data_IF_091863886130
#
_entry.id   IF_091863886130
#
_cell.length_a   1.000
_cell.length_b   1.000
_cell.length_c   1.000
_cell.angle_alpha   90.00
_cell.angle_beta   90.00
_cell.angle_gamma   90.00
#
_symmetry.space_group_name_H-M   'P 1'
#
loop_
_entity.id
_entity.type
_entity.pdbx_description
1 polymer ?
#
# COMPACT_ATOMS: atom_id res chain seq x y z
N UNK A 1 0.79 -15.39 10.01
CA UNK A 1 1.58 -14.40 10.17
C UNK A 1 0.92 -12.93 9.62
N UNK A 2 1.88 -11.77 10.54
CA UNK A 2 1.03 -10.28 10.55
C UNK A 2 2.28 -9.72 9.91
N UNK A 3 1.93 -8.96 8.69
CA UNK A 3 2.82 -7.93 8.45
C UNK A 3 2.39 -6.82 8.11
N UNK A 4 3.37 -5.80 8.05
CA UNK A 4 2.86 -4.41 7.90
C UNK A 4 4.10 -3.70 7.01
N UNK A 5 3.37 -3.56 5.81
CA UNK A 5 4.17 -2.95 4.52
C UNK A 5 4.70 -1.65 4.41
N UNK A 6 5.55 -1.20 5.34
CA UNK A 6 6.06 0.37 4.76
C UNK A 6 6.39 0.71 3.92
N UNK A 7 5.98 1.64 3.24
CA UNK A 7 6.19 2.39 1.73
C UNK A 7 6.08 3.82 1.61
N UNK A 8 6.89 4.36 0.76
CA UNK A 8 6.55 5.62 0.97
C UNK A 8 6.02 6.29 -0.88
N UNK A 9 5.48 5.45 -1.28
CA UNK A 9 4.43 5.19 -2.66
C UNK A 9 3.09 3.98 -2.38
N UNK A 10 2.31 4.06 -2.64
CA UNK A 10 1.20 3.00 -2.96
C UNK A 10 0.12 3.68 -3.63
N UNK A 11 -0.22 2.94 -5.03
CA UNK A 11 -1.35 3.59 -5.80
C UNK A 11 -2.38 2.99 -5.16
N UNK A 12 -3.92 3.23 -4.99
CA UNK A 12 -4.18 5.08 -5.86
C UNK A 12 -3.27 5.97 -5.78
N UNK A 13 -2.87 6.14 -4.04
CA UNK A 13 -2.99 7.70 -3.22
C UNK A 13 -1.39 8.50 -3.90
N UNK A 14 -0.44 7.89 -3.75
CA UNK A 14 0.76 8.36 -3.86
C UNK A 14 1.47 7.39 -4.80
N UNK A 15 2.07 7.83 -6.14
CA UNK A 15 3.01 7.09 -7.18
C UNK A 15 3.61 8.12 -8.01
N UNK A 16 5.46 8.08 -7.94
CA UNK A 16 6.11 8.51 -8.44
C UNK A 16 7.21 7.59 -9.67
N UNK A 17 7.05 6.14 -9.19
CA UNK A 17 7.45 5.09 -10.26
C UNK A 17 6.66 3.85 -9.93
N UNK A 18 7.68 2.30 -9.94
CA UNK A 18 7.07 1.29 -9.98
C UNK A 18 7.03 0.52 -8.64
N UNK A 19 7.56 1.33 -7.51
CA UNK A 19 7.35 1.15 -6.02
C UNK A 19 5.32 1.34 -5.94
N UNK A 20 5.13 2.45 -6.56
CA UNK A 20 3.39 2.83 -6.04
C UNK A 20 2.77 1.28 -6.45
N UNK A 21 3.21 0.56 -7.67
CA UNK A 21 2.59 -0.52 -8.07
C UNK A 21 2.78 -1.92 -7.37
N UNK A 22 4.32 -2.14 -6.98
CA UNK A 22 4.57 -3.42 -6.13
C UNK A 22 4.04 -3.22 -5.01
N UNK A 23 3.88 -1.53 -3.99
CA UNK A 23 3.20 -1.45 -2.97
C UNK A 23 2.07 -1.66 -3.06
N UNK A 24 1.18 -1.64 -4.35
CA UNK A 24 -0.27 -2.36 -4.34
C UNK A 24 -0.30 -3.93 -4.62
N UNK A 25 0.39 -4.31 -5.88
CA UNK A 25 -0.01 -5.82 -5.84
C UNK A 25 0.63 -6.51 -5.55
N UNK A 26 1.64 -6.66 -4.64
CA UNK A 26 1.92 -7.64 -3.26
C UNK A 26 1.61 -7.99 -2.42
N UNK A 27 0.94 -6.85 -1.32
CA UNK A 27 0.63 -6.93 -0.69
C UNK A 27 -0.96 -7.73 -0.59
N UNK A 28 -1.57 -7.41 -1.53
CA UNK A 28 -3.10 -7.78 -2.10
C UNK A 28 -2.65 -9.39 -2.60
N UNK A 29 -1.82 -9.33 -3.16
CA UNK A 29 -1.05 -10.87 -3.74
C UNK A 29 -1.19 -11.95 -2.35
N UNK A 30 -0.37 -11.54 -1.48
CA UNK A 30 -0.37 -12.21 -0.06
C UNK A 30 -1.10 -12.66 0.57
N UNK A 31 -2.51 -11.28 0.60
CA UNK A 31 -3.72 -11.60 1.29
C UNK A 31 -4.19 -12.35 0.55
N UNK A 32 -4.28 -12.29 -1.00
CA UNK A 32 -5.56 -13.84 -2.27
C UNK A 32 -4.30 -14.81 -1.88
N UNK A 33 -3.34 -15.20 -2.18
CA UNK A 33 -2.57 -16.42 -2.54
C UNK A 33 -2.18 -17.79 -1.08
N UNK A 34 -1.75 -16.51 -0.27
CA UNK A 34 -1.02 -16.85 1.05
C UNK A 34 -1.62 -16.66 1.96
N UNK A 35 -3.30 -15.97 2.10
CA UNK A 35 -4.03 -15.57 3.30
C UNK A 35 -3.52 -15.02 4.27
N UNK A 36 -2.29 -14.16 3.85
CA UNK A 36 -1.49 -13.60 4.86
C UNK A 36 -2.22 -11.97 5.89
N UNK A 37 -2.11 -12.31 7.02
CA UNK A 37 -2.67 -10.54 7.24
C UNK A 37 -1.93 -9.69 7.06
N UNK A 38 -1.98 -8.59 6.06
CA UNK A 38 -1.25 -7.56 5.90
C UNK A 38 -1.63 -6.59 5.57
N UNK A 39 -1.27 -5.60 6.13
CA UNK A 39 -1.93 -3.98 6.14
C UNK A 39 -0.48 -2.94 5.28
N UNK A 40 -1.18 -2.11 5.08
CA UNK A 40 -0.11 -1.19 4.08
C UNK A 40 -0.47 0.00 4.55
N UNK A 41 1.28 1.14 5.72
CA UNK A 41 1.05 1.93 6.16
C UNK A 41 1.88 2.97 5.07
N UNK A 42 1.59 4.24 4.99
CA UNK A 42 2.18 5.50 3.49
C UNK A 42 1.99 6.29 4.52
N UNK A 43 3.02 7.66 4.90
CA UNK A 43 2.73 8.92 4.86
C UNK A 43 1.43 9.63 4.57
N UNK A 44 1.04 10.23 5.32
CA UNK A 44 -0.46 11.00 5.05
C UNK A 44 0.34 12.71 4.34
N UNK A 45 0.64 12.51 2.97
CA UNK A 45 1.40 12.92 1.88
C UNK A 45 0.08 13.87 1.25
N UNK A 46 0.46 15.43 1.07
CA UNK A 46 -0.76 16.24 1.03
C UNK A 46 -1.89 16.19 -0.04
N UNK A 47 -1.31 15.08 -1.46
CA UNK A 47 -1.89 14.42 -2.70
C UNK A 47 -3.18 13.77 -1.98
N UNK A 48 -2.90 13.41 -1.08
CA UNK A 48 -4.02 12.45 -0.85
C UNK A 48 -5.80 13.19 -0.36
N UNK A 49 -6.35 12.79 -1.28
CA UNK A 49 -7.66 13.39 -0.80
C UNK A 49 -8.37 13.48 0.73
N UNK A 50 -8.52 14.53 1.14
CA UNK A 50 -8.94 14.74 2.81
C UNK A 50 -11.04 13.87 3.11
N UNK A 51 -11.09 13.13 1.94
CA UNK A 51 -12.59 12.16 1.41
C UNK A 51 -12.02 10.75 2.19
N UNK A 52 -10.85 10.56 2.26
CA UNK A 52 -10.30 8.88 2.76
C UNK A 52 -10.01 9.36 4.27
N UNK A 53 -10.30 9.90 5.19
CA UNK A 53 -10.43 10.23 6.18
C UNK A 53 -11.45 10.94 7.05
#
# INVERSE_FOLDING_TARGET
MKVLFATGEAFPFVKTGGLGDISYSLPKALVQKEKVDVRVILPKYSKISKDFF
#
